data_IF_187393197758
#
_entry.id   IF_187393197758
#
_cell.length_a   1.000
_cell.length_b   1.000
_cell.length_c   1.000
_cell.angle_alpha   90.00
_cell.angle_beta   90.00
_cell.angle_gamma   90.00
#
_symmetry.space_group_name_H-M   'P 1'
#
loop_
_entity.id
_entity.type
_entity.pdbx_description
1 polymer ?
#
# COMPACT_ATOMS: atom_id res chain seq x y z
N UNK A 1 -1.15 -15.53 6.00
CA UNK A 1 0.09 -14.68 5.33
C UNK A 1 0.41 -14.05 6.19
N UNK A 2 1.86 -14.40 6.04
CA UNK A 2 2.80 -13.91 6.73
C UNK A 2 3.34 -12.28 6.28
N UNK A 3 3.68 -11.06 7.05
CA UNK A 3 4.00 -9.96 6.18
C UNK A 3 4.89 -9.30 7.79
N UNK A 4 5.91 -8.06 7.02
CA UNK A 4 6.06 -6.83 8.00
C UNK A 4 5.98 -5.64 7.51
N UNK A 5 5.59 -4.84 8.09
CA UNK A 5 6.53 -3.58 7.63
C UNK A 5 7.43 -3.12 7.88
N UNK A 6 8.17 -2.35 6.71
CA UNK A 6 9.20 -2.04 6.75
C UNK A 6 9.28 -0.73 6.42
N UNK A 7 10.79 -0.08 7.45
CA UNK A 7 10.89 1.34 7.57
C UNK A 7 11.69 1.70 6.15
N UNK A 8 12.45 1.04 5.62
CA UNK A 8 13.51 1.14 4.39
C UNK A 8 13.47 1.55 3.34
N UNK A 9 13.59 2.46 2.66
CA UNK A 9 12.38 2.95 1.29
C UNK A 9 13.33 1.54 0.52
N UNK A 10 14.84 1.24 0.21
CA UNK A 10 15.06 0.78 -0.37
C UNK A 10 14.78 -0.76 -0.85
N UNK A 11 13.66 -1.47 0.31
CA UNK A 11 12.46 -2.38 -0.13
C UNK A 11 11.81 -2.20 -0.77
N UNK A 12 11.40 -0.90 -1.49
CA UNK A 12 10.49 -0.37 -2.01
C UNK A 12 11.28 -0.11 -3.77
N UNK A 13 12.63 0.01 -3.65
CA UNK A 13 12.84 0.05 -5.16
C UNK A 13 12.78 -0.70 -5.77
N UNK A 14 12.30 -0.39 -7.66
CA UNK A 14 11.73 -1.38 -8.46
C UNK A 14 10.61 -1.75 -8.88
N UNK A 15 9.66 -1.24 -7.49
CA UNK A 15 8.47 -0.86 -7.38
C UNK A 15 7.33 0.22 -8.31
N UNK A 16 6.57 -0.19 -8.80
CA UNK A 16 5.69 0.81 -9.61
C UNK A 16 3.99 0.45 -9.43
N UNK A 17 3.68 1.44 -9.91
CA UNK A 17 1.87 1.41 -9.35
C UNK A 17 1.37 0.17 -10.22
N UNK A 18 0.85 -0.97 -9.37
CA UNK A 18 0.28 -1.80 -9.73
C UNK A 18 -1.40 -2.10 -9.38
N UNK A 19 -1.90 -1.28 -8.74
CA UNK A 19 -3.51 -1.35 -8.31
C UNK A 19 -3.88 -0.51 -7.45
N UNK A 20 -4.99 -0.23 -6.79
CA UNK A 20 -5.47 0.28 -5.73
C UNK A 20 -6.62 -0.14 -5.02
N UNK A 21 -6.78 0.17 -3.93
CA UNK A 21 -7.42 -0.03 -2.43
C UNK A 21 -8.35 1.26 -1.82
N UNK A 22 -9.72 1.03 -1.81
CA UNK A 22 -10.52 1.79 -1.21
C UNK A 22 -10.75 1.56 -0.26
N UNK A 23 -10.11 2.35 1.18
CA UNK A 23 -10.11 2.31 2.46
C UNK A 23 -10.28 3.35 3.35
N UNK A 24 -10.11 3.77 4.45
CA UNK A 24 -9.50 4.37 5.22
C UNK A 24 -8.47 4.51 5.64
N UNK A 25 -7.81 5.36 6.21
CA UNK A 25 -6.28 5.57 6.87
C UNK A 25 -6.24 5.09 8.25
N UNK A 26 -7.43 4.92 8.95
CA UNK A 26 -7.51 3.74 9.87
C UNK A 26 -7.31 2.71 9.96
N UNK A 27 -7.97 2.12 8.68
CA UNK A 27 -8.56 0.65 8.46
C UNK A 27 -6.44 0.32 7.90
N UNK A 28 -5.67 0.97 7.50
CA UNK A 28 -4.29 1.12 6.70
C UNK A 28 -3.31 1.16 8.19
N UNK A 29 -3.68 1.59 8.94
CA UNK A 29 -3.11 1.75 10.72
C UNK A 29 -3.30 0.88 11.11
N UNK A 30 -4.93 0.54 11.03
CA UNK A 30 -5.05 -0.84 12.17
C UNK A 30 -4.42 -2.36 11.49
N UNK A 31 -4.31 -2.31 10.09
CA UNK A 31 -3.42 -3.83 9.66
C UNK A 31 -2.32 -3.50 9.70
N UNK A 32 -1.05 -2.39 9.42
CA UNK A 32 -0.04 -2.36 9.21
C UNK A 32 1.16 -1.21 10.19
N UNK A 33 0.17 -0.50 11.39
CA UNK A 33 0.85 0.55 11.91
C UNK A 33 0.78 1.64 11.20
N UNK A 34 1.49 2.67 11.78
CA UNK A 34 1.94 3.88 11.59
C UNK A 34 2.62 4.09 10.12
N UNK A 35 2.51 4.86 9.40
CA UNK A 35 2.95 5.23 8.11
C UNK A 35 4.35 5.66 8.40
N UNK A 36 5.21 5.95 7.18
CA UNK A 36 6.15 6.39 7.15
C UNK A 36 5.72 8.26 6.04
N UNK A 37 6.55 8.55 6.36
CA UNK A 37 6.26 10.51 5.91
C UNK A 37 6.38 9.89 4.59
N UNK A 38 5.85 10.55 3.41
CA UNK A 38 5.94 10.09 2.14
C UNK A 38 6.66 11.19 1.59
N UNK A 39 7.57 10.63 -0.03
CA UNK A 39 8.40 11.90 -0.23
C UNK A 39 7.32 12.62 -1.12
N UNK A 40 7.73 13.67 -2.12
CA UNK A 40 7.45 15.13 -2.65
C UNK A 40 5.73 14.93 -2.85
N UNK A 41 5.38 13.97 -3.69
CA UNK A 41 4.14 13.49 -3.92
C UNK A 41 3.37 12.52 -3.39
N UNK A 42 3.51 12.35 -1.88
CA UNK A 42 2.78 11.45 -1.33
C UNK A 42 3.33 11.87 0.41
N UNK A 43 2.07 11.75 0.77
CA UNK A 43 1.89 11.90 2.68
C UNK A 43 2.39 11.55 3.51
N UNK A 44 1.47 9.73 3.24
CA UNK A 44 1.79 8.98 3.97
C UNK A 44 2.23 7.34 2.86
N UNK A 45 3.04 6.70 3.40
CA UNK A 45 3.85 5.63 2.73
C UNK A 45 3.43 4.42 2.92
N UNK A 46 3.24 3.47 3.08
CA UNK A 46 3.68 1.47 4.33
C UNK A 46 4.30 1.07 3.21
N UNK A 47 4.90 0.37 3.38
CA UNK A 47 5.94 -0.44 2.88
C UNK A 47 5.96 -2.08 3.83
N UNK A 48 5.17 -3.29 2.71
CA UNK A 48 4.85 -4.11 3.23
C UNK A 48 5.90 -5.35 2.72
N UNK A 49 6.26 -6.07 3.40
CA UNK A 49 7.42 -7.01 2.86
C UNK A 49 6.59 -8.10 3.23
N UNK A 50 6.46 -9.28 2.24
CA UNK A 50 5.65 -10.49 2.34
C UNK A 50 7.37 -11.66 2.30
N UNK A 51 6.38 -12.90 3.62
CA UNK A 51 6.99 -13.54 3.43
C UNK A 51 8.54 -14.24 2.73
N UNK A 52 7.49 -14.23 1.63
CA UNK A 52 8.29 -14.65 0.09
C UNK A 52 9.04 -13.62 -0.51
N UNK A 53 9.51 -12.71 -0.03
CA UNK A 53 10.37 -11.53 -0.34
C UNK A 53 9.64 -10.36 -1.09
N UNK A 54 8.39 -10.62 -1.80
CA UNK A 54 7.49 -9.64 -2.77
C UNK A 54 7.36 -8.73 -1.92
N UNK A 55 7.50 -6.87 -2.16
CA UNK A 55 7.10 -6.27 -1.87
C UNK A 55 5.72 -5.30 -2.12
N UNK A 56 5.15 -5.03 -1.65
CA UNK A 56 3.64 -3.92 -1.82
C UNK A 56 3.87 -2.51 -0.69
N UNK A 57 3.91 -1.52 -1.57
CA UNK A 57 3.18 -0.24 -0.81
C UNK A 57 2.20 0.46 -1.42
N UNK A 58 1.77 0.58 -0.45
CA UNK A 58 0.09 1.95 -0.43
C UNK A 58 1.02 3.42 0.45
N UNK A 59 -0.09 4.07 -0.38
CA UNK A 59 0.80 5.32 -0.19
C UNK A 59 -0.72 6.11 -1.05
N UNK A 60 -0.92 7.81 -0.81
CA UNK A 60 -1.76 8.82 -1.28
C UNK A 60 -0.97 9.43 -2.36
N UNK A 61 -1.60 10.39 -3.34
CA UNK A 61 -0.54 10.01 -4.60
C UNK A 61 -1.40 12.01 -4.65
N UNK A 62 -0.73 12.98 -4.54
CA UNK A 62 -0.85 14.66 -4.80
C UNK A 62 -2.31 14.83 -4.05
N UNK A 63 -2.19 14.63 -3.01
CA UNK A 63 -3.41 15.44 -1.79
C UNK A 63 -1.86 15.94 -0.88
N UNK A 64 -3.75 17.38 -1.09
CA UNK A 64 -2.81 18.04 -0.11
C UNK A 64 -2.16 17.81 1.23
N UNK A 65 -2.82 16.93 1.81
CA UNK A 65 -2.76 16.25 3.10
C UNK A 65 -3.02 14.57 3.34
N UNK A 66 -2.86 13.77 3.96
CA UNK A 66 -3.07 12.78 4.42
C UNK A 66 -4.49 12.28 4.39
N UNK A 67 -5.70 11.77 3.53
CA UNK A 67 -6.85 11.83 3.57
C UNK A 67 -7.13 10.68 4.43
N UNK A 68 -8.51 11.36 5.34
CA UNK A 68 -8.29 10.47 6.34
C UNK A 68 -9.65 9.98 6.31
N UNK A 69 -11.32 9.58 5.14
CA UNK A 69 -11.76 9.47 4.29
C UNK A 69 -11.92 8.12 3.42
N UNK A 70 -12.83 7.44 3.32
CA UNK A 70 -12.84 6.96 2.41
C UNK A 70 -11.80 7.13 0.95
N UNK A 71 -10.62 6.76 0.71
CA UNK A 71 -9.70 6.94 -0.57
C UNK A 71 -9.03 5.57 -1.50
N UNK A 72 -9.08 5.96 -2.63
CA UNK A 72 -8.63 5.10 -3.34
C UNK A 72 -7.03 5.47 -3.46
N UNK A 73 -6.57 4.16 -2.50
CA UNK A 73 -4.94 4.20 -2.36
C UNK A 73 -4.40 3.63 -3.35
N UNK A 74 -3.19 3.94 -3.75
CA UNK A 74 -2.23 3.54 -4.84
C UNK A 74 -1.44 2.27 -4.17
N UNK A 75 -1.62 1.20 -5.00
CA UNK A 75 -0.54 -0.21 -4.54
C UNK A 75 0.52 0.25 -5.53
N UNK A 76 1.67 0.24 -4.75
CA UNK A 76 2.97 -0.06 -5.83
C UNK A 76 3.73 -1.94 -5.27
N UNK A 77 4.07 -1.85 -6.59
CA UNK A 77 4.72 -3.26 -6.40
C UNK A 77 5.95 -3.60 -7.62
N UNK A 78 6.26 -4.46 -7.67
CA UNK A 78 6.68 -5.53 -9.11
C UNK A 78 5.87 -6.33 -10.18
N UNK A 79 4.94 -6.98 -8.79
CA UNK A 79 3.72 -7.48 -9.82
C UNK A 79 2.79 -6.89 -9.02
N UNK A 80 1.46 -7.68 -10.44
CA UNK A 80 0.30 -7.21 -9.60
C UNK A 80 -0.31 -8.21 -8.25
N UNK A 81 0.09 -9.24 -8.63
CA UNK A 81 -0.29 -10.13 -7.50
C UNK A 81 -0.13 -9.93 -6.38
N UNK A 82 0.93 -8.82 -5.52
CA UNK A 82 0.68 -8.06 -4.85
C UNK A 82 -0.57 -7.68 -3.94
N UNK A 83 -1.46 -6.79 -5.41
CA UNK A 83 -2.98 -6.16 -4.80
C UNK A 83 -3.94 -7.03 -3.65
N UNK A 84 -3.82 -8.53 -4.16
CA UNK A 84 -4.20 -9.54 -4.32
C UNK A 84 -4.25 -9.89 -2.15
N UNK A 85 -2.60 -9.58 -1.96
CA UNK A 85 -2.32 -9.88 -0.87
C UNK A 85 -2.28 -8.71 -0.05
N UNK A 86 -2.30 -7.21 -0.59
CA UNK A 86 -2.72 -6.16 -0.07
C UNK A 86 -3.98 -6.27 0.55
N UNK A 87 -4.85 -6.69 0.05
CA UNK A 87 -6.59 -6.84 -0.01
C UNK A 87 -6.84 -7.63 1.18
N UNK A 88 -6.23 -8.80 1.14
CA UNK A 88 -6.04 -10.16 1.82
C UNK A 88 -5.56 -9.24 3.43
N UNK A 89 -4.51 -8.78 3.45
CA UNK A 89 -4.30 -8.05 5.07
C UNK A 89 -5.24 -7.22 5.45
N UNK A 90 -6.03 -6.46 4.49
CA UNK A 90 -6.77 -5.73 5.06
C UNK A 90 -8.11 -6.14 5.08
N UNK A 91 -8.61 -7.30 4.91
CA UNK A 91 -9.37 -8.01 4.84
C UNK A 91 -10.77 -7.62 3.85
N UNK A 92 -10.14 -6.76 3.13
CA UNK A 92 -11.50 -5.91 1.60
C UNK A 92 -11.11 -6.51 0.54
N UNK A 93 -11.52 -7.92 0.71
CA UNK A 93 -11.33 -8.56 -0.73
C UNK A 93 -11.86 -7.57 -2.45
N UNK A 94 -12.93 -7.36 -2.09
CA UNK A 94 -13.77 -6.65 -2.56
C UNK A 94 -13.33 -4.57 -3.26
N UNK A 95 -12.40 -4.59 -2.46
CA UNK A 95 -12.45 -3.13 -2.60
C UNK A 95 -10.87 -2.79 -3.19
N UNK A 96 -10.15 -3.57 -3.98
CA UNK A 96 -8.93 -3.20 -4.69
C UNK A 96 -9.39 -4.16 -5.82
N UNK A 97 -8.11 -3.26 -6.55
CA UNK A 97 -8.14 -3.86 -8.08
C UNK A 97 -6.85 -3.69 -8.64
N UNK A 98 -6.41 -4.30 -9.77
CA UNK A 98 -5.13 -3.85 -10.69
C UNK A 98 -5.27 -3.30 -11.68
N UNK A 99 -4.27 -2.52 -11.99
CA UNK A 99 -4.20 -1.52 -12.80
C UNK A 99 -3.99 -2.78 -14.36
N UNK A 100 -3.24 -3.74 -14.07
CA UNK A 100 -3.35 -4.78 -15.32
C UNK A 100 -4.46 -5.32 -15.89
N UNK A 101 -4.10 -5.36 -17.13
CA UNK A 101 -5.39 -5.47 -18.24
C UNK A 101 -5.27 -6.79 -18.94
#
# INVERSE_FOLDING_TARGET
MSFRVTNNFADANMTGLVGYVNTTYADLVEAFGKPLNGGDKTNSEWIIKFADGEVATIYDWKMPTTPVYDYEWHIGGNKASVVARVAAALGVGNNCWSTDR
#
